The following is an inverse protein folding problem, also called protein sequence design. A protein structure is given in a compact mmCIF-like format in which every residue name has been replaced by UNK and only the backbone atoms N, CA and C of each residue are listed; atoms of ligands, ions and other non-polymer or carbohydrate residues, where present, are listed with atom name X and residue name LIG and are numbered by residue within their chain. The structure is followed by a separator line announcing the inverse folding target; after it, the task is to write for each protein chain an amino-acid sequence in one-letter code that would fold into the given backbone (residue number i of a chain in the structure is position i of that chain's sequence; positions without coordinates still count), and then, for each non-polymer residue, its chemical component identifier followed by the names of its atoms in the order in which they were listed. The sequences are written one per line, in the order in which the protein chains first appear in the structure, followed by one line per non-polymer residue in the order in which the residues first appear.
data_IF_925159639091
#
_entry.id   IF_925159639091
#
_cell.length_a   1.000
_cell.length_b   1.000
_cell.length_c   1.000
_cell.angle_alpha   90.00
_cell.angle_beta   90.00
_cell.angle_gamma   90.00
#
_symmetry.space_group_name_H-M   'P 1'
#
loop_
_entity.id
_entity.type
_entity.pdbx_description
1 polymer ?
#
# COMPACT_ATOMS: atom_id res chain seq x y z
N UNK A 1 -15.23 10.28 -7.28
CA UNK A 1 -14.81 9.05 -8.32
C UNK A 1 -14.84 7.56 -6.95
N UNK A 2 -15.85 6.88 -6.69
CA UNK A 2 -15.53 6.06 -6.36
C UNK A 2 -14.18 5.37 -6.55
N UNK A 3 -12.85 3.79 -5.71
CA UNK A 3 -12.21 4.00 -5.79
C UNK A 3 -11.85 2.87 -7.69
N UNK A 4 -13.30 2.22 -8.02
CA UNK A 4 -13.30 1.81 -9.23
C UNK A 4 -13.20 2.77 -10.22
N UNK A 5 -13.92 3.84 -10.30
CA UNK A 5 -14.22 5.03 -11.44
C UNK A 5 -12.67 5.84 -11.14
N UNK A 6 -11.83 5.95 -9.79
CA UNK A 6 -10.68 6.41 -10.20
C UNK A 6 -9.60 5.99 -10.97
N UNK A 7 -10.21 4.17 -11.20
CA UNK A 7 -8.93 3.58 -11.93
C UNK A 7 -8.96 3.30 -13.47
N UNK A 8 -10.82 3.27 -13.60
CA UNK A 8 -11.03 3.71 -14.50
C UNK A 8 -10.78 5.11 -15.65
N UNK A 9 -10.40 6.45 -14.65
CA UNK A 9 -10.35 7.24 -15.10
C UNK A 9 -8.64 7.59 -14.82
N UNK A 10 -7.89 6.88 -14.58
CA UNK A 10 -6.39 6.93 -14.37
C UNK A 10 -5.76 6.05 -15.43
N UNK A 11 -6.88 5.36 -16.62
CA UNK A 11 -6.81 4.16 -17.44
C UNK A 11 -7.14 5.41 -18.69
N UNK A 12 -8.15 6.25 -18.43
CA UNK A 12 -8.77 6.99 -19.35
C UNK A 12 -7.00 8.33 -19.80
N UNK A 13 -6.60 8.48 -18.99
CA UNK A 13 -5.77 9.61 -18.98
C UNK A 13 -4.36 9.42 -19.24
N UNK A 14 -3.86 7.89 -19.23
CA UNK A 14 -2.59 7.41 -19.57
C UNK A 14 -3.14 7.26 -20.99
N UNK A 15 -4.65 6.61 -21.54
CA UNK A 15 -4.62 6.70 -23.18
C UNK A 15 -4.78 7.64 -23.66
N UNK A 16 -5.11 8.71 -23.25
CA UNK A 16 -5.04 10.24 -23.94
C UNK A 16 -3.64 10.54 -23.60
N UNK A 17 -3.22 10.95 -22.88
CA UNK A 17 -1.34 11.00 -23.19
C UNK A 17 -0.83 10.19 -23.82
N UNK A 18 -0.72 8.48 -23.95
CA UNK A 18 -0.47 7.93 -25.13
C UNK A 18 -0.86 8.31 -26.72
N UNK A 19 -2.24 8.64 -27.13
CA UNK A 19 -2.45 9.41 -28.29
C UNK A 19 -2.33 10.22 -28.63
N UNK A 20 -1.92 11.63 -27.84
CA UNK A 20 -0.94 12.63 -27.85
C UNK A 20 -0.02 12.47 -28.21
N UNK A 21 1.03 11.36 -27.40
CA UNK A 21 2.27 11.32 -27.98
C UNK A 21 2.21 10.86 -29.25
N UNK A 22 1.52 9.69 -30.04
CA UNK A 22 1.38 9.44 -30.57
C UNK A 22 1.07 10.36 -32.13
N UNK A 23 0.06 11.38 -31.73
CA UNK A 23 -0.32 12.08 -32.98
C UNK A 23 0.60 13.49 -33.22
N UNK A 24 1.54 13.88 -31.37
CA UNK A 24 2.89 14.68 -32.05
C UNK A 24 3.91 13.92 -33.05
N UNK A 25 4.26 12.47 -32.86
CA UNK A 25 5.01 12.13 -33.43
C UNK A 25 4.68 12.33 -35.00
N UNK A 26 3.18 11.87 -35.28
CA UNK A 26 2.70 12.15 -36.49
C UNK A 26 2.42 12.99 -36.97
N UNK A 27 2.25 14.19 -36.79
CA UNK A 27 2.43 15.53 -37.07
C UNK A 27 3.91 15.74 -37.33
N UNK A 28 5.00 15.65 -36.88
CA UNK A 28 6.19 15.63 -36.71
C UNK A 28 7.09 14.99 -38.08
N UNK A 29 6.37 13.80 -39.39
CA UNK A 29 6.35 12.77 -40.20
C UNK A 29 6.89 12.17 -40.02
N UNK A 30 6.98 11.74 -38.57
CA UNK A 30 7.83 10.47 -38.09
C UNK A 30 7.38 9.32 -38.50
N UNK A 31 7.93 8.20 -38.95
CA UNK A 31 7.61 6.69 -39.64
C UNK A 31 6.89 6.01 -38.83
N UNK A 32 6.24 5.25 -39.02
CA UNK A 32 5.37 4.84 -38.20
C UNK A 32 6.00 3.55 -37.61
N UNK A 33 6.92 3.14 -38.45
CA UNK A 33 7.78 1.92 -37.55
C UNK A 33 8.87 2.44 -36.44
N UNK A 34 9.19 3.82 -36.16
CA UNK A 34 9.91 3.98 -35.36
C UNK A 34 8.69 4.58 -33.97
N UNK A 35 7.60 4.97 -34.38
CA UNK A 35 6.84 5.45 -33.29
C UNK A 35 6.71 4.31 -32.12
N UNK A 36 6.19 3.11 -33.49
CA UNK A 36 6.28 1.38 -32.52
C UNK A 36 7.51 1.74 -31.69
N UNK A 37 9.02 2.13 -31.93
CA UNK A 37 9.98 2.02 -31.60
C UNK A 37 9.98 2.72 -29.75
N UNK A 38 9.77 4.33 -30.61
CA UNK A 38 9.79 5.05 -29.45
C UNK A 38 8.61 4.84 -28.44
N UNK A 39 7.38 4.31 -28.22
CA UNK A 39 6.23 4.15 -27.90
C UNK A 39 6.08 3.10 -27.27
N UNK A 40 6.76 1.94 -27.93
CA UNK A 40 6.36 0.47 -27.56
C UNK A 40 5.46 -0.08 -28.17
N UNK A 41 4.51 0.96 -28.77
CA UNK A 41 2.92 0.25 -28.73
C UNK A 41 2.95 -0.39 -30.08
N UNK A 42 1.02 -1.21 -30.13
CA UNK A 42 1.44 -1.90 -31.54
C UNK A 42 1.59 -1.09 -32.80
N UNK A 43 1.97 -1.60 -33.71
CA UNK A 43 1.45 -1.03 -35.18
C UNK A 43 0.32 -0.31 -35.47
N UNK A 44 -0.73 -1.24 -35.27
CA UNK A 44 -2.15 -1.33 -35.23
C UNK A 44 -2.87 -0.56 -34.66
N UNK A 45 -2.23 -0.30 -33.05
CA UNK A 45 -2.93 1.40 -32.00
C UNK A 45 -2.31 2.48 -33.23
N UNK A 46 -1.14 2.27 -32.83
CA UNK A 46 -0.94 3.62 -33.84
C UNK A 46 -1.21 4.04 -35.13
N UNK A 47 -1.76 3.26 -35.94
CA UNK A 47 -2.93 4.03 -37.51
C UNK A 47 -3.85 4.32 -37.03
N UNK A 48 -4.41 3.35 -36.05
CA UNK A 48 -5.58 3.73 -35.61
C UNK A 48 -5.97 5.41 -34.97
N UNK A 49 -4.73 5.12 -33.85
CA UNK A 49 -4.53 6.59 -33.54
C UNK A 49 -4.61 7.84 -34.48
N UNK A 50 -3.22 7.75 -35.30
CA UNK A 50 -3.19 8.64 -36.47
C UNK A 50 -4.09 8.58 -37.68
N UNK A 51 -5.19 7.93 -37.79
CA UNK A 51 -6.24 7.63 -38.68
C UNK A 51 -7.63 8.59 -38.03
N UNK A 52 -7.42 8.76 -37.06
CA UNK A 52 -8.55 9.77 -35.74
C UNK A 52 -9.36 8.84 -35.45
N UNK A 53 -9.11 7.58 -35.30
CA UNK A 53 -10.09 6.48 -35.18
C UNK A 53 -9.89 6.48 -33.72
N UNK A 54 -10.94 7.26 -32.83
CA UNK A 54 -11.51 7.32 -31.36
C UNK A 54 -12.05 6.70 -30.69
N UNK A 55 -11.85 4.93 -30.26
CA UNK A 55 -12.77 3.66 -29.28
C UNK A 55 -12.99 4.69 -27.84
N UNK A 56 -12.29 5.51 -27.28
CA UNK A 56 -12.03 5.48 -25.93
C UNK A 56 -12.72 6.87 -25.48
N UNK A 57 -13.68 6.71 -25.74
CA UNK A 57 -15.48 7.67 -24.93
C UNK A 57 -15.52 7.24 -23.35
N UNK A 58 -14.65 8.17 -22.68
CA UNK A 58 -14.66 7.91 -20.61
C UNK A 58 -15.93 8.29 -20.19
N UNK A 59 -16.96 7.67 -20.70
CA UNK A 59 -18.06 7.97 -20.18
C UNK A 59 -18.55 7.36 -18.12
N UNK A 60 -18.68 8.87 -17.61
CA UNK A 60 -18.96 8.14 -16.46
C UNK A 60 -20.00 8.15 -16.51
N UNK A 61 -20.82 7.23 -16.10
CA UNK A 61 -21.61 6.58 -15.58
C UNK A 61 -22.13 7.37 -14.24
N UNK A 62 -22.93 8.65 -14.94
CA UNK A 62 -23.47 9.72 -14.17
C UNK A 62 -24.50 8.62 -13.48
N UNK A 63 -24.77 8.35 -12.01
CA UNK A 63 -25.48 8.03 -11.30
C UNK A 63 -26.69 8.68 -11.70
N UNK A 64 -28.16 8.10 -11.80
CA UNK A 64 -29.14 9.02 -11.77
C UNK A 64 -29.69 9.67 -10.39
N UNK A 65 -28.84 9.25 -9.69
CA UNK A 65 -28.84 10.18 -8.06
C UNK A 65 -27.89 11.15 -8.30
N UNK A 66 -27.15 11.47 -8.65
CA UNK A 66 -25.57 12.54 -8.79
C UNK A 66 -26.39 13.57 -8.47
N UNK A 67 -27.54 14.05 -9.07
CA UNK A 67 -28.17 15.45 -8.57
C UNK A 67 -28.51 15.52 -7.30
N UNK A 68 -28.85 14.25 -6.64
CA UNK A 68 -29.37 14.05 -5.57
C UNK A 68 -29.09 13.89 -4.33
N UNK A 69 -27.27 13.48 -4.59
CA UNK A 69 -26.55 12.86 -3.46
C UNK A 69 -26.23 13.71 -2.42
N UNK A 70 -26.05 15.50 -2.59
CA UNK A 70 -26.38 15.68 -1.35
C UNK A 70 -27.76 16.09 -0.48
N UNK A 71 -28.76 15.85 -0.77
CA UNK A 71 -30.52 15.71 -0.17
C UNK A 71 -30.44 14.30 0.16
N UNK A 72 -29.34 13.54 -0.33
CA UNK A 72 -29.85 12.30 0.04
C UNK A 72 -28.72 12.05 1.26
N UNK A 73 -27.74 12.43 1.19
CA UNK A 73 -26.61 12.79 2.84
C UNK A 73 -27.21 13.26 3.66
N UNK A 74 -28.20 14.40 3.37
CA UNK A 74 -28.40 15.31 4.47
C UNK A 74 -29.77 14.53 5.26
N UNK A 75 -30.44 13.81 4.60
CA UNK A 75 -31.75 12.75 4.86
C UNK A 75 -31.02 11.33 5.77
N UNK A 76 -29.56 11.10 5.63
CA UNK A 76 -28.64 10.11 5.85
C UNK A 76 -28.46 10.57 7.33
N UNK A 77 -27.58 11.77 7.11
CA UNK A 77 -26.85 12.57 8.80
C UNK A 77 -28.52 12.62 9.52
N UNK A 78 -29.50 13.02 9.04
CA UNK A 78 -30.74 13.11 10.06
C UNK A 78 -31.31 11.82 10.71
N UNK A 79 -30.62 10.73 9.97
CA UNK A 79 -31.23 9.30 10.45
C UNK A 79 -32.02 8.69 9.43
N UNK A 80 -32.67 9.16 8.53
CA UNK A 80 -33.22 8.62 7.71
C UNK A 80 -32.89 6.86 6.97
N UNK A 81 -33.21 6.28 7.35
CA UNK A 81 -33.03 4.94 6.86
C UNK A 81 -33.87 3.96 5.63
N UNK A 82 -34.72 4.54 5.76
CA UNK A 82 -35.68 4.01 4.62
C UNK A 82 -35.66 4.20 3.19
N UNK A 83 -35.36 3.52 2.35
CA UNK A 83 -34.86 3.40 1.18
C UNK A 83 -36.40 3.79 0.50
N UNK A 84 -37.48 3.15 0.66
CA UNK A 84 -38.66 3.05 -0.18
C UNK A 84 -39.34 4.94 0.54
N UNK A 85 -38.90 4.99 1.61
CA UNK A 85 -39.73 6.88 1.87
C UNK A 85 -38.73 7.88 0.82
N UNK A 86 -36.84 7.48 0.98
CA UNK A 86 -36.36 8.01 0.22
C UNK A 86 -36.87 8.22 -0.99
N UNK A 87 -37.07 7.00 -1.60
CA UNK A 87 -37.50 7.10 -2.82
C UNK A 87 -38.98 7.77 -3.47
N UNK A 88 -39.63 7.76 -2.22
CA UNK A 88 -40.89 8.96 -2.03
C UNK A 88 -40.57 10.38 -2.72
N UNK A 89 -39.70 10.57 -1.60
CA UNK A 89 -39.67 12.15 -1.55
C UNK A 89 -38.86 12.40 -3.04
N UNK A 90 -37.83 11.64 -3.21
CA UNK A 90 -37.03 12.20 -4.44
C UNK A 90 -38.14 11.80 -5.79
N UNK A 91 -39.01 11.57 -5.45
CA UNK A 91 -40.12 11.28 -6.66
C UNK A 91 -40.69 12.81 -6.45
N UNK A 92 -40.97 13.33 -5.30
CA UNK A 92 -41.73 14.93 -5.19
C UNK A 92 -40.90 15.70 -6.01
N UNK A 93 -39.17 15.20 -6.05
CA UNK A 93 -38.38 16.76 -6.11
C UNK A 93 -38.07 16.19 -7.70
N UNK A 94 -38.94 15.29 -7.94
CA UNK A 94 -38.61 15.31 -10.04
C UNK A 94 -37.84 14.23 -10.39
N UNK A 95 -37.41 12.90 -9.46
CA UNK A 95 -36.27 11.89 -10.04
C UNK A 95 -37.30 11.05 -10.46
N UNK A 96 -36.87 10.39 -11.73
CA UNK A 96 -37.71 9.76 -12.41
C UNK A 96 -36.92 8.57 -12.34
N UNK A 97 -35.84 7.59 -11.58
CA UNK A 97 -35.46 6.52 -11.50
C UNK A 97 -36.20 5.62 -10.38
N UNK A 98 -35.55 4.24 -10.44
CA UNK A 98 -36.44 3.41 -10.04
C UNK A 98 -35.78 3.49 -8.04
N UNK A 99 -36.88 2.71 -7.57
CA UNK A 99 -36.93 2.41 -6.10
C UNK A 99 -35.71 1.56 -5.95
N UNK A 100 -34.95 0.62 -6.67
CA UNK A 100 -34.37 0.11 -7.24
C UNK A 100 -32.82 0.86 -6.91
N UNK A 101 -32.44 1.39 -7.18
CA UNK A 101 -31.22 2.60 -7.10
C UNK A 101 -31.15 3.26 -6.10
N UNK A 102 -32.08 3.90 -5.40
CA UNK A 102 -32.33 4.54 -3.87
C UNK A 102 -31.78 3.13 -2.78
N UNK A 103 -32.15 2.06 -2.78
CA UNK A 103 -32.47 1.42 -2.04
C UNK A 103 -31.12 0.74 -2.53
N UNK A 104 -30.22 -0.13 -3.07
CA UNK A 104 -29.17 0.07 -3.41
C UNK A 104 -28.26 0.67 -2.68
N UNK A 105 -28.29 2.53 -3.35
CA UNK A 105 -27.74 3.21 -2.13
C UNK A 105 -27.69 3.34 -0.65
N UNK A 106 -28.64 3.33 -0.28
CA UNK A 106 -29.48 2.89 1.35
C UNK A 106 -28.49 1.74 1.87
N UNK A 107 -28.52 0.23 0.96
CA UNK A 107 -27.92 -0.98 1.42
C UNK A 107 -26.25 -0.42 1.62
N UNK A 108 -26.11 0.22 0.30
CA UNK A 108 -24.46 0.37 0.43
C UNK A 108 -24.19 1.60 1.78
N UNK A 109 -24.68 2.33 2.04
CA UNK A 109 -24.27 3.28 3.19
C UNK A 109 -24.56 2.55 4.64
N UNK A 110 -25.81 1.45 4.55
CA UNK A 110 -25.96 0.69 5.78
C UNK A 110 -24.87 -0.13 6.06
N UNK A 111 -24.10 -0.69 4.91
CA UNK A 111 -22.78 -1.54 4.79
C UNK A 111 -21.31 -1.00 5.13
N UNK A 112 -21.12 0.54 5.08
CA UNK A 112 -20.49 1.37 5.26
C UNK A 112 -20.64 1.82 6.88
N UNK A 113 -21.65 2.52 7.18
CA UNK A 113 -22.05 2.03 8.35
C UNK A 113 -21.50 1.38 9.81
N UNK A 114 -21.55 0.29 8.80
CA UNK A 114 -21.69 -1.13 9.86
C UNK A 114 -20.29 -1.83 9.87
N UNK A 115 -19.32 -1.49 8.59
CA UNK A 115 -18.28 -1.39 8.48
C UNK A 115 -17.12 -0.73 9.04
N UNK A 116 -17.56 0.72 9.43
CA UNK A 116 -17.16 1.59 10.20
C UNK A 116 -16.97 1.49 11.48
N UNK A 117 -18.14 0.75 11.81
CA UNK A 117 -18.67 0.43 13.49
C UNK A 117 -17.41 -0.92 13.77
N UNK A 118 -17.67 -2.00 12.93
CA UNK A 118 -17.16 -3.22 13.52
C UNK A 118 -15.60 -3.01 13.09
N UNK A 119 -15.06 -1.74 12.79
CA UNK A 119 -13.95 -1.90 12.04
C UNK A 119 -13.31 -0.81 13.42
N UNK A 120 -14.22 0.01 14.28
CA UNK A 120 -14.02 0.57 15.71
C UNK A 120 -14.23 0.17 16.58
N UNK A 121 -14.37 -0.97 16.10
CA UNK A 121 -14.91 -2.11 17.53
C UNK A 121 -13.45 -3.47 17.77
N UNK A 122 -12.89 -3.29 16.39
CA UNK A 122 -12.04 -4.37 16.63
C UNK A 122 -10.88 -3.87 16.95
N UNK A 123 -10.45 -4.77 18.28
CA UNK A 123 -9.04 -4.42 18.76
C UNK A 123 -8.31 -4.56 18.06
N UNK A 124 -7.07 -4.10 17.24
CA UNK A 124 -6.43 -4.26 15.97
C UNK A 124 -5.45 -5.67 16.62
N UNK A 125 -4.90 -6.50 16.42
CA UNK A 125 -3.86 -7.71 16.76
C UNK A 125 -2.57 -6.87 17.23
N UNK A 126 -1.56 -7.77 18.29
CA UNK A 126 -0.75 -7.45 18.71
C UNK A 126 0.30 -7.00 17.54
N UNK A 127 0.50 -7.85 16.28
CA UNK A 127 1.31 -7.64 15.15
C UNK A 127 0.77 -6.37 14.65
N UNK A 128 -0.43 -6.13 14.40
CA UNK A 128 -0.32 -4.80 13.87
C UNK A 128 -0.36 -3.56 14.54
N UNK A 129 -0.32 -3.69 16.02
CA UNK A 129 0.21 -2.55 16.89
C UNK A 129 1.40 -2.59 16.41
N UNK A 130 1.96 -3.83 16.65
CA UNK A 130 3.64 -3.70 16.50
C UNK A 130 4.02 -3.07 15.39
N UNK A 131 3.73 -3.45 14.20
CA UNK A 131 3.63 -3.03 12.75
C UNK A 131 3.47 -1.39 12.84
N UNK A 132 2.27 -0.71 13.54
CA UNK A 132 2.16 0.68 13.35
C UNK A 132 3.05 1.47 14.27
N UNK A 133 3.19 1.23 14.97
CA UNK A 133 4.35 1.47 16.29
C UNK A 133 5.99 1.93 15.18
N UNK A 134 6.42 0.58 14.78
CA UNK A 134 7.83 0.47 14.24
C UNK A 134 7.91 0.90 12.76
N UNK A 135 6.98 1.08 11.96
CA UNK A 135 6.90 0.57 10.43
C UNK A 135 6.72 2.38 10.08
N UNK A 136 7.21 3.51 9.05
CA UNK A 136 7.27 4.40 8.85
C UNK A 136 5.75 5.51 8.42
N UNK A 137 5.79 6.05 9.12
CA UNK A 137 4.53 6.66 9.55
C UNK A 137 4.13 7.23 8.24
N UNK A 138 4.61 7.86 7.24
CA UNK A 138 4.34 8.16 6.21
C UNK A 138 3.20 8.40 5.13
N UNK A 139 2.65 7.58 5.44
CA UNK A 139 1.46 6.87 4.19
C UNK A 139 0.05 6.03 5.76
N UNK A 140 0.33 6.79 6.65
CA UNK A 140 -1.02 6.33 7.96
C UNK A 140 -2.00 7.17 6.98
N UNK A 141 -3.12 5.80 6.65
CA UNK A 141 -4.44 6.04 6.97
C UNK A 141 -5.32 7.03 8.10
N UNK A 142 -6.20 7.54 8.46
CA UNK A 142 -6.91 8.29 9.22
C UNK A 142 -7.39 7.53 10.64
N UNK A 143 -7.85 5.99 10.37
CA UNK A 143 -7.87 5.29 11.31
C UNK A 143 -7.12 4.74 11.70
N UNK A 144 -5.79 4.78 11.26
CA UNK A 144 -4.35 4.48 11.73
C UNK A 144 -3.91 5.45 13.08
N UNK A 145 -3.89 6.36 11.99
CA UNK A 145 -3.26 7.70 12.84
C UNK A 145 -4.45 7.65 14.27
N UNK A 146 -5.52 7.78 14.52
CA UNK A 146 -6.66 7.92 15.30
C UNK A 146 -6.14 6.50 16.03
N UNK A 147 -5.45 5.37 15.96
CA UNK A 147 -5.50 4.46 16.93
C UNK A 147 -4.32 4.26 18.05
N UNK A 148 -3.26 4.96 16.82
CA UNK A 148 -1.56 5.29 17.11
C UNK A 148 -2.46 6.42 18.43
N UNK A 149 -2.90 7.42 18.21
CA UNK A 149 -2.90 8.19 19.16
C UNK A 149 -3.71 7.82 20.71
N UNK A 150 -4.82 6.79 20.37
CA UNK A 150 -5.48 6.31 21.57
C UNK A 150 -4.38 4.96 22.16
N UNK A 151 -3.21 4.64 21.44
CA UNK A 151 -2.47 3.81 21.84
C UNK A 151 -1.60 4.51 22.70
N UNK A 152 -0.91 5.49 22.25
CA UNK A 152 0.09 6.50 22.85
C UNK A 152 -0.46 7.05 24.49
N UNK A 153 -1.80 7.47 23.92
CA UNK A 153 -2.50 7.87 25.44
C UNK A 153 -2.96 6.69 26.26
N UNK A 154 -3.11 5.85 26.38
CA UNK A 154 -3.73 4.73 26.70
C UNK A 154 -2.37 3.77 27.45
N UNK A 155 -1.52 3.34 27.01
CA UNK A 155 -0.43 2.30 26.82
C UNK A 155 0.98 3.40 26.65
N UNK A 156 1.24 3.59 27.78
CA UNK A 156 2.56 4.75 28.03
C UNK A 156 3.78 3.61 27.73
N UNK A 157 3.87 2.74 28.38
CA UNK A 157 4.87 1.67 28.35
C UNK A 157 5.23 0.70 27.20
N UNK A 158 4.07 0.90 25.51
CA UNK A 158 4.29 0.32 24.38
C UNK A 158 4.84 1.71 23.74
N UNK A 159 4.85 3.66 24.18
CA UNK A 159 5.60 4.72 23.57
C UNK A 159 7.00 4.78 24.14
N UNK A 160 7.07 3.91 25.22
CA UNK A 160 9.08 3.89 25.82
C UNK A 160 9.34 2.41 25.07
N UNK A 161 8.62 1.06 24.91
CA UNK A 161 9.08 0.42 24.18
C UNK A 161 9.77 1.11 22.73
N UNK A 162 8.28 1.50 22.25
CA UNK A 162 9.03 1.84 20.60
C UNK A 162 9.90 2.69 20.38
N UNK A 163 10.38 3.82 21.75
CA UNK A 163 11.57 4.77 21.36
C UNK A 163 12.39 4.12 22.53
N UNK A 164 12.82 2.82 22.57
CA UNK A 164 14.16 2.53 22.90
C UNK A 164 14.27 1.53 20.97
N UNK A 165 13.35 0.78 20.71
CA UNK A 165 13.43 0.23 18.95
C UNK A 165 14.04 1.33 18.29
N UNK A 166 13.28 2.59 18.00
CA UNK A 166 13.70 3.59 17.33
C UNK A 166 15.61 3.98 17.51
N UNK A 167 15.41 4.39 19.20
CA UNK A 167 16.93 4.52 19.63
C UNK A 167 17.91 3.93 19.19
N UNK A 168 17.49 2.15 19.18
CA UNK A 168 18.29 0.95 19.05
C UNK A 168 18.94 1.47 17.19
N UNK A 169 17.73 1.61 16.69
CA UNK A 169 18.15 1.83 14.66
C UNK A 169 18.73 3.20 14.42
N UNK A 170 18.64 3.95 15.08
CA UNK A 170 19.30 5.50 15.10
C UNK A 170 21.02 5.24 15.54
N UNK A 171 21.35 4.25 16.67
CA UNK A 171 22.60 4.20 17.22
C UNK A 171 23.13 3.75 15.94
N UNK A 172 22.66 2.28 15.56
CA UNK A 172 23.38 1.34 14.29
C UNK A 172 23.64 2.32 13.32
N UNK A 173 22.47 3.30 12.66
CA UNK A 173 22.82 4.13 11.40
C UNK A 173 23.72 5.15 11.63
N UNK A 174 24.12 5.86 13.20
CA UNK A 174 24.83 6.77 13.54
C UNK A 174 26.70 6.00 13.72
N UNK A 175 26.64 4.64 13.76
CA UNK A 175 27.59 4.15 14.50
C UNK A 175 27.96 4.10 16.09
N UNK A 176 27.18 4.37 16.45
CA UNK A 176 27.00 5.27 18.04
C UNK A 176 27.75 4.17 18.81
N UNK A 177 28.90 2.76 19.21
CA UNK A 177 28.87 2.28 19.83
C UNK A 177 29.15 2.57 21.56
N UNK A 178 29.55 4.01 21.98
CA UNK A 178 29.37 3.97 23.14
C UNK A 178 28.25 4.15 24.06
N UNK A 179 26.97 4.81 23.01
CA UNK A 179 25.90 4.22 23.34
C UNK A 179 24.95 2.68 23.73
N UNK A 180 25.66 2.08 23.23
CA UNK A 180 25.19 0.55 23.42
C UNK A 180 24.84 0.14 24.66
N UNK A 181 25.90 0.46 25.39
CA UNK A 181 25.81 -0.11 26.86
C UNK A 181 24.61 0.70 27.54
N UNK A 182 24.62 1.99 27.66
CA UNK A 182 23.17 2.08 28.21
C UNK A 182 21.73 2.15 27.60
N UNK A 183 22.03 1.67 26.61
CA UNK A 183 20.78 1.38 25.40
C UNK A 183 20.59 0.01 25.88
N UNK A 184 21.72 -0.63 26.23
CA UNK A 184 21.24 -1.95 26.75
C UNK A 184 20.27 -2.12 27.87
N UNK A 185 20.89 -1.31 29.03
CA UNK A 185 19.90 -1.14 30.57
C UNK A 185 18.93 -0.93 30.18
N UNK A 186 18.50 0.34 29.44
CA UNK A 186 17.30 0.61 29.05
C UNK A 186 16.43 0.09 28.66
N UNK A 187 16.79 -1.11 27.85
CA UNK A 187 16.15 -1.52 27.11
C UNK A 187 15.53 -3.09 27.95
N UNK A 188 16.63 -3.48 29.25
CA UNK A 188 16.49 -4.52 30.09
C UNK A 188 15.33 -3.97 31.04
N UNK A 189 15.08 -2.95 31.10
CA UNK A 189 14.06 -2.58 32.48
C UNK A 189 12.21 -2.07 31.78
N UNK A 190 12.29 -2.73 30.43
CA UNK A 190 11.20 -1.97 29.17
C UNK A 190 10.91 -3.43 28.94
N UNK A 191 9.54 -3.18 28.36
CA UNK A 191 8.88 -4.30 27.40
C UNK A 191 9.72 -4.93 26.17
N UNK A 192 10.79 -4.53 25.93
CA UNK A 192 11.80 -5.36 25.29
C UNK A 192 12.75 -5.53 25.93
N UNK A 193 12.71 -6.14 27.03
CA UNK A 193 13.89 -6.74 28.07
C UNK A 193 14.58 -7.58 27.30
N UNK A 194 13.67 -8.85 26.42
CA UNK A 194 14.15 -9.94 25.77
C UNK A 194 15.06 -9.67 24.87
N UNK A 195 14.65 -8.73 23.94
CA UNK A 195 15.66 -8.14 22.83
C UNK A 195 16.85 -7.96 23.42
N UNK A 196 17.06 -6.34 24.59
CA UNK A 196 18.22 -6.18 25.38
C UNK A 196 18.65 -6.95 25.73
N UNK A 197 18.38 -8.02 26.29
CA UNK A 197 18.92 -9.41 26.36
C UNK A 197 19.72 -10.13 25.88
N UNK A 198 19.06 -10.21 24.43
CA UNK A 198 19.89 -11.29 22.61
C UNK A 198 20.93 -10.08 23.03
N UNK A 199 20.81 -8.63 22.98
CA UNK A 199 21.62 -7.80 22.18
C UNK A 199 22.71 -8.10 22.67
N UNK A 200 22.72 -7.89 24.50
CA UNK A 200 23.74 -8.01 25.57
C UNK A 200 24.45 -9.38 25.40
N UNK A 201 23.96 -10.40 24.76
CA UNK A 201 24.75 -11.70 24.92
C UNK A 201 25.44 -12.19 23.66
N UNK A 202 24.94 -11.13 22.33
CA UNK A 202 25.55 -11.32 21.52
C UNK A 202 26.54 -9.59 21.27
N UNK A 203 27.05 -9.40 22.35
CA UNK A 203 27.43 -7.73 22.88
C UNK A 203 28.47 -7.51 21.34
N UNK A 204 29.36 -8.67 21.49
CA UNK A 204 30.69 -8.11 20.88
C UNK A 204 30.47 -8.80 18.79
N UNK A 205 29.31 -9.05 18.46
CA UNK A 205 28.93 -9.72 17.53
C UNK A 205 27.90 -8.46 16.75
N UNK A 206 26.86 -7.43 18.37
CA UNK A 206 26.44 -6.20 17.82
C UNK A 206 27.73 -4.98 17.90
N UNK A 207 28.68 -4.63 18.44
CA UNK A 207 29.79 -3.79 18.24
C UNK A 207 30.44 -3.79 17.04
N UNK A 208 30.81 -5.12 16.72
CA UNK A 208 31.12 -5.17 15.34
C UNK A 208 30.58 -5.03 14.55
N UNK A 209 29.09 -4.88 14.20
CA UNK A 209 27.83 -5.10 13.52
C UNK A 209 28.08 -3.25 13.32
N UNK A 210 28.13 -2.77 14.58
CA UNK A 210 28.29 -1.22 14.42
C UNK A 210 29.71 -0.50 13.96
N UNK A 211 30.60 -1.01 14.56
CA UNK A 211 31.63 -0.48 13.79
C UNK A 211 32.65 -0.85 12.38
N UNK A 212 32.30 -1.65 12.05
CA UNK A 212 32.82 -2.56 10.85
C UNK A 212 32.33 -1.73 9.50
N UNK A 213 33.24 -1.73 8.91
CA UNK A 213 32.48 -0.84 7.85
C UNK A 213 32.30 -2.32 6.74
N UNK A 214 32.67 -3.64 6.89
CA UNK A 214 32.21 -4.69 6.42
C UNK A 214 30.54 -5.25 7.09
N UNK A 215 30.01 -5.57 5.96
CA UNK A 215 28.46 -6.50 6.53
C UNK A 215 28.18 -7.87 6.19
N UNK A 216 28.20 -8.40 6.69
CA UNK A 216 27.76 -10.14 6.61
C UNK A 216 26.27 -9.85 5.50
N UNK A 217 26.07 -8.69 4.99
CA UNK A 217 24.58 -8.88 3.95
C UNK A 217 24.91 -9.83 2.81
N UNK A 218 26.06 -9.69 2.17
CA UNK A 218 26.46 -9.94 0.37
C UNK A 218 26.74 -11.53 1.04
N UNK A 219 26.98 -12.17 1.56
CA UNK A 219 27.23 -13.69 2.14
C UNK A 219 26.04 -14.22 2.36
N UNK A 220 25.24 -13.59 3.40
CA UNK A 220 24.35 -13.87 3.63
C UNK A 220 23.41 -14.33 3.04
N UNK A 221 23.26 -13.09 1.63
CA UNK A 221 22.83 -13.22 0.56
C UNK A 221 22.84 -14.44 -0.80
N UNK A 222 24.26 -14.46 -0.77
CA UNK A 222 24.50 -15.98 -1.47
C UNK A 222 23.96 -17.13 -0.65
N UNK A 223 24.67 -17.19 0.60
CA UNK A 223 23.81 -18.49 1.39
C UNK A 223 22.67 -18.26 0.92
N UNK A 224 21.58 -17.54 1.15
CA UNK A 224 20.08 -17.79 0.91
C UNK A 224 19.73 -18.01 -0.31
N UNK A 225 20.18 -17.61 -1.33
CA UNK A 225 20.49 -18.01 -2.67
C UNK A 225 21.11 -19.53 -2.91
N UNK A 226 21.79 -20.22 -2.17
CA UNK A 226 22.23 -21.53 -2.50
C UNK A 226 21.37 -22.22 -1.69
N UNK A 227 21.27 -21.76 -0.30
CA UNK A 227 19.75 -22.53 0.67
C UNK A 227 18.53 -22.76 -0.72
N UNK A 228 18.59 -21.69 -1.33
CA UNK A 228 16.82 -21.62 -2.14
C UNK A 228 16.92 -22.80 -2.98
N UNK A 229 17.93 -22.91 -4.08
CA UNK A 229 18.49 -23.43 -4.83
C UNK A 229 18.45 -25.07 -4.29
N UNK A 230 18.68 -25.84 -3.35
CA UNK A 230 19.22 -27.02 -2.40
C UNK A 230 17.76 -27.36 -2.12
N UNK A 231 16.48 -25.87 -1.69
CA UNK A 231 15.53 -26.72 -1.27
C UNK A 231 14.37 -26.78 -2.31
N UNK A 232 14.20 -26.24 -3.61
CA UNK A 232 13.98 -26.51 -4.65
C UNK A 232 14.47 -28.04 -5.64
N UNK A 233 15.73 -28.39 -4.98
CA UNK A 233 16.16 -29.55 -5.34
C UNK A 233 15.49 -31.05 -4.31
N UNK A 234 14.91 -30.56 -3.47
CA UNK A 234 14.45 -31.40 -2.03
C UNK A 234 15.91 -31.62 -2.09
N UNK A 235 16.78 -31.16 -1.69
CA UNK A 235 18.14 -31.24 -0.61
C UNK A 235 18.73 -31.77 -1.84
N UNK A 236 18.80 -32.08 -2.66
CA UNK A 236 19.47 -33.20 -3.51
C UNK A 236 20.95 -32.55 -4.65
N UNK A 237 21.16 -31.52 -4.19
CA UNK A 237 22.26 -30.42 -5.25
C UNK A 237 23.07 -30.86 -4.21
N UNK A 238 24.14 -31.88 -4.60
CA UNK A 238 25.71 -31.92 -4.98
C UNK A 238 26.09 -31.07 -5.29
N UNK A 239 27.86 -30.75 -4.95
CA UNK A 239 28.44 -29.38 -5.45
C UNK A 239 28.26 -28.67 -6.60
N UNK A 240 29.08 -30.29 -7.48
CA UNK A 240 28.94 -29.66 -8.96
C UNK A 240 27.44 -29.30 -9.63
N UNK A 241 26.39 -29.88 -9.27
CA UNK A 241 24.81 -29.15 -9.46
C UNK A 241 24.42 -27.95 -8.93
N UNK A 242 25.01 -27.62 -7.86
CA UNK A 242 25.09 -26.12 -7.51
C UNK A 242 25.72 -25.25 -8.09
N UNK A 243 27.40 -25.53 -8.61
CA UNK A 243 28.04 -24.77 -8.91
C UNK A 243 27.40 -24.41 -10.67
N UNK A 244 26.80 -25.54 -11.00
CA UNK A 244 26.59 -25.28 -12.47
C UNK A 244 25.00 -24.32 -12.66
N UNK A 245 24.09 -24.52 -11.24
CA UNK A 245 22.98 -23.32 -11.38
C UNK A 245 23.46 -22.06 -11.00
N UNK A 246 24.72 -22.07 -9.95
CA UNK A 246 24.50 -20.81 -9.28
C UNK A 246 26.05 -20.07 -10.12
N UNK A 247 26.70 -20.68 -10.57
CA UNK A 247 27.87 -20.00 -11.56
C UNK A 247 27.76 -19.77 -12.59
N UNK A 248 27.17 -20.65 -13.21
CA UNK A 248 26.68 -21.39 -14.74
C UNK A 248 28.20 -22.11 -15.65
N UNK A 249 27.43 -23.25 -15.90
CA UNK A 249 28.53 -23.74 -16.73
C UNK A 249 29.89 -22.95 -17.34
N UNK A 250 30.83 -22.81 -17.27
CA UNK A 250 32.03 -22.54 -17.54
C UNK A 250 32.25 -23.28 -18.92
#
# INVERSE_FOLDING_TARGET
LTAAERLQYEGYLRREQTNAAIMALGKHGVAIKEIVRRTGHSRGLIRQVLRGQRNDVFRSRESSLEPYLEWLDGQWAAGKRNGTELWRRLRTQGFRGSRRVVSEWVTRRKRADKADAESLNRIPSARTIARLLTTSRDNLTKSETVTIAAIESGVPLLVTARDIIADFHLMIRRKAENELALWIDRARDSLVSSFGNGVAKDIQAVRAAIVSPWSNGQTEGQITKLKLVKRQMYGRGKLDLLQARLIGAT
#
